data_IF_256803056066
#
_entry.id   IF_256803056066
#
_cell.length_a   1.000
_cell.length_b   1.000
_cell.length_c   1.000
_cell.angle_alpha   90.00
_cell.angle_beta   90.00
_cell.angle_gamma   90.00
#
_symmetry.space_group_name_H-M   'P 1'
#
loop_
_entity.id
_entity.type
_entity.pdbx_description
1 polymer ?
#
# COMPACT_ATOMS: atom_id res chain seq x y z
N UNK A 1 -8.42 -30.79 1.67
CA UNK A 1 -8.42 -31.69 2.63
C UNK A 1 -8.27 -30.50 4.11
N UNK A 2 -7.00 -30.21 4.33
CA UNK A 2 -7.06 -29.17 5.50
C UNK A 2 -8.24 -28.06 5.36
N UNK A 3 -8.05 -27.15 4.21
CA UNK A 3 -9.14 -26.12 3.70
C UNK A 3 -10.65 -26.44 3.22
N UNK A 4 -10.89 -28.27 3.57
CA UNK A 4 -12.56 -28.68 3.37
C UNK A 4 -12.97 -28.48 4.33
N UNK A 5 -12.02 -29.23 5.60
CA UNK A 5 -12.57 -29.23 6.97
C UNK A 5 -12.39 -28.43 7.71
N UNK A 6 -11.93 -26.98 7.23
CA UNK A 6 -11.78 -25.71 7.95
C UNK A 6 -11.32 -25.84 9.11
N UNK A 7 -9.54 -26.59 8.70
CA UNK A 7 -9.01 -27.19 10.08
C UNK A 7 -8.66 -25.59 10.58
N UNK A 8 -8.80 -25.47 11.94
CA UNK A 8 -8.02 -24.46 12.81
C UNK A 8 -6.68 -23.98 12.34
N UNK A 9 -6.08 -22.51 12.25
CA UNK A 9 -5.15 -21.84 11.90
C UNK A 9 -4.04 -22.59 12.79
N UNK A 10 -4.05 -22.55 14.02
CA UNK A 10 -2.76 -23.25 14.66
C UNK A 10 -2.19 -24.83 14.79
N UNK A 11 -3.39 -25.68 13.91
CA UNK A 11 -2.82 -26.76 13.36
C UNK A 11 -1.97 -26.44 11.98
N UNK A 12 -2.48 -25.90 11.28
CA UNK A 12 -2.10 -25.80 10.04
C UNK A 12 -1.19 -24.75 9.82
N UNK A 13 -1.14 -23.85 10.70
CA UNK A 13 0.13 -22.51 10.21
C UNK A 13 0.52 -21.85 12.03
N UNK A 14 1.02 -23.19 12.73
CA UNK A 14 1.30 -22.83 14.62
C UNK A 14 2.20 -21.74 14.40
N UNK A 15 3.20 -21.71 13.82
CA UNK A 15 4.36 -20.60 13.85
C UNK A 15 3.68 -19.37 13.79
N UNK A 16 2.94 -19.11 12.71
CA UNK A 16 1.96 -17.80 11.88
C UNK A 16 0.51 -17.72 13.56
N UNK A 17 0.40 -18.36 13.78
CA UNK A 17 -0.83 -18.20 14.95
C UNK A 17 0.18 -17.65 16.64
N UNK A 18 1.68 -17.86 16.60
CA UNK A 18 1.84 -17.73 17.29
C UNK A 18 2.42 -16.59 17.80
N UNK A 19 3.07 -16.16 16.07
CA UNK A 19 3.13 -14.31 16.02
C UNK A 19 1.78 -13.85 16.03
N UNK A 20 0.86 -14.28 15.74
CA UNK A 20 -0.95 -13.38 15.62
C UNK A 20 -1.81 -14.37 16.52
N UNK A 21 -2.12 -14.35 17.72
CA UNK A 21 -2.64 -15.14 18.62
C UNK A 21 -4.01 -15.06 18.31
N UNK A 22 -4.65 -13.95 17.76
CA UNK A 22 -6.22 -13.54 16.95
C UNK A 22 -6.79 -14.50 15.99
N UNK A 23 -5.73 -15.48 15.69
CA UNK A 23 -6.33 -16.53 14.67
C UNK A 23 -6.17 -17.72 15.08
N UNK A 24 -6.09 -17.94 16.55
CA UNK A 24 -5.94 -19.18 17.32
C UNK A 24 -6.92 -20.07 16.60
N UNK A 25 -8.30 -19.40 17.08
CA UNK A 25 -9.60 -20.30 16.56
C UNK A 25 -10.30 -19.98 15.43
N UNK A 26 -9.33 -19.33 14.41
CA UNK A 26 -9.93 -19.37 13.04
C UNK A 26 -9.78 -20.46 12.36
N UNK A 27 -10.80 -21.05 11.38
CA UNK A 27 -10.64 -22.24 10.43
C UNK A 27 -9.91 -21.53 9.20
N UNK A 28 -9.08 -22.27 8.72
CA UNK A 28 -8.65 -21.91 7.17
C UNK A 28 -9.49 -21.38 6.23
N UNK A 29 -10.82 -21.93 6.19
CA UNK A 29 -11.51 -21.54 5.15
C UNK A 29 -12.09 -20.27 5.76
N UNK A 30 -12.74 -20.39 6.98
CA UNK A 30 -12.99 -18.83 7.41
C UNK A 30 -12.27 -17.71 6.98
N UNK A 31 -10.84 -17.67 7.41
CA UNK A 31 -10.09 -16.88 6.90
C UNK A 31 -9.67 -16.63 5.26
N UNK A 32 -9.85 -17.50 4.61
CA UNK A 32 -9.70 -17.01 3.11
C UNK A 32 -11.43 -16.38 2.49
N UNK A 33 -12.49 -16.88 3.28
CA UNK A 33 -13.27 -16.57 2.80
C UNK A 33 -13.84 -14.88 3.72
N UNK A 34 -13.22 -14.64 4.79
CA UNK A 34 -13.14 -13.35 5.44
C UNK A 34 -12.25 -12.30 4.30
N UNK A 35 -11.30 -13.06 3.74
CA UNK A 35 -10.09 -11.88 2.67
C UNK A 35 -10.89 -11.70 1.54
N UNK A 36 -11.64 -13.38 0.89
CA UNK A 36 -12.22 -12.91 -0.42
C UNK A 36 -13.49 -11.86 -0.17
N UNK A 37 -14.31 -11.66 0.90
CA UNK A 37 -15.17 -10.97 0.87
C UNK A 37 -14.65 -9.89 1.59
N UNK A 38 -13.85 -9.32 1.60
CA UNK A 38 -13.46 -8.19 1.65
C UNK A 38 -12.35 -7.41 0.40
N UNK A 39 -12.31 -8.05 -0.53
CA UNK A 39 -11.75 -8.34 -1.82
C UNK A 39 -12.74 -7.40 -2.47
N UNK A 40 -13.36 -8.73 -2.59
CA UNK A 40 -15.03 -8.28 -3.05
C UNK A 40 -15.73 -7.26 -2.74
N UNK A 41 -16.03 -7.05 -1.54
CA UNK A 41 -16.63 -5.54 -1.11
C UNK A 41 -15.70 -4.23 -1.53
N UNK A 42 -14.46 -4.04 -1.97
CA UNK A 42 -13.64 -3.01 -2.36
C UNK A 42 -13.48 -3.18 -3.71
N UNK A 43 -13.82 -4.32 -4.12
CA UNK A 43 -13.62 -4.40 -6.00
C UNK A 43 -12.31 -4.27 -6.65
N UNK A 44 -11.49 -5.30 -5.66
CA UNK A 44 -10.34 -5.16 -6.06
C UNK A 44 -9.69 -5.37 -7.34
N UNK A 45 -10.60 -6.22 -7.70
CA UNK A 45 -10.08 -6.55 -9.18
C UNK A 45 -10.05 -5.76 -10.33
N UNK A 46 -10.98 -4.59 -10.38
CA UNK A 46 -11.76 -3.66 -10.58
C UNK A 46 -10.07 -2.55 -10.43
N UNK A 47 -9.54 -2.46 -8.91
CA UNK A 47 -9.11 -1.37 -8.95
C UNK A 47 -7.51 -1.69 -9.07
N UNK A 48 -7.15 -3.27 -8.91
CA UNK A 48 -5.91 -3.20 -9.53
C UNK A 48 -5.80 -3.26 -10.89
N UNK A 49 -7.08 -3.26 -12.03
CA UNK A 49 -6.79 -3.58 -12.86
C UNK A 49 -6.24 -1.75 -13.30
N UNK A 50 -7.29 -1.03 -12.98
CA UNK A 50 -7.32 0.62 -13.01
C UNK A 50 -5.96 1.28 -12.90
N UNK A 51 -5.25 1.01 -11.26
CA UNK A 51 -4.12 1.33 -11.03
C UNK A 51 -3.50 1.07 -12.13
N UNK A 52 -2.99 0.25 -12.89
CA UNK A 52 -2.07 -0.10 -13.92
C UNK A 52 -2.38 0.63 -15.10
N UNK A 53 -3.73 0.63 -15.38
CA UNK A 53 -3.89 1.45 -16.71
C UNK A 53 -4.50 2.98 -17.23
N UNK A 54 -4.17 3.29 -15.96
CA UNK A 54 -4.99 4.71 -15.11
C UNK A 54 -3.33 5.52 -15.92
N UNK A 55 -4.25 6.73 -16.63
CA UNK A 55 -2.83 7.75 -16.67
C UNK A 55 -1.68 8.15 -16.37
N UNK A 56 -0.27 7.61 -16.20
CA UNK A 56 0.51 8.19 -15.67
C UNK A 56 1.31 9.26 -16.22
N UNK A 57 1.25 10.73 -15.13
CA UNK A 57 1.73 11.52 -15.83
C UNK A 57 3.20 12.02 -14.87
N UNK A 58 4.14 11.71 -15.92
CA UNK A 58 5.48 12.58 -15.78
C UNK A 58 5.15 13.91 -15.46
N UNK A 59 5.78 14.36 -14.31
CA UNK A 59 6.51 15.94 -14.19
C UNK A 59 7.55 16.07 -13.98
N UNK A 60 8.61 15.45 -14.17
CA UNK A 60 10.22 15.58 -14.39
C UNK A 60 10.84 13.73 -14.34
N UNK A 61 11.96 14.37 -15.23
CA UNK A 61 12.76 12.71 -15.32
C UNK A 61 12.62 12.32 -13.96
N UNK A 62 13.16 11.26 -13.93
CA UNK A 62 13.59 10.43 -12.54
C UNK A 62 14.70 10.55 -11.76
N UNK A 63 15.36 10.91 -13.29
CA UNK A 63 17.09 11.58 -12.67
C UNK A 63 16.71 13.06 -11.21
N UNK A 64 16.05 13.70 -12.13
CA UNK A 64 15.94 15.33 -11.57
C UNK A 64 14.91 14.86 -9.98
N UNK A 65 13.82 13.47 -10.18
CA UNK A 65 13.51 13.52 -9.03
C UNK A 65 14.48 13.01 -8.10
N UNK A 66 15.10 11.60 -8.57
CA UNK A 66 16.41 11.54 -7.95
C UNK A 66 17.73 12.67 -6.94
N UNK A 67 18.39 13.72 -8.14
CA UNK A 67 18.52 14.63 -7.54
C UNK A 67 18.10 15.36 -6.05
N UNK A 68 16.81 15.69 -6.42
CA UNK A 68 15.96 16.38 -5.53
C UNK A 68 16.00 16.03 -4.20
N UNK A 69 15.77 14.60 -3.92
CA UNK A 69 15.88 13.53 -3.31
C UNK A 69 17.46 13.50 -2.54
N UNK A 70 18.32 13.49 -3.47
CA UNK A 70 19.63 13.36 -3.02
C UNK A 70 19.80 14.49 -2.25
N UNK A 71 19.00 15.75 -2.68
CA UNK A 71 19.80 17.30 -1.87
C UNK A 71 18.67 17.20 -0.84
N UNK A 72 17.60 16.89 -0.63
CA UNK A 72 16.83 17.06 0.70
C UNK A 72 15.61 17.82 0.38
N UNK A 73 15.38 18.09 -0.90
CA UNK A 73 13.93 18.96 -1.52
C UNK A 73 12.81 17.84 -1.59
N UNK A 74 12.36 17.38 -0.83
CA UNK A 74 11.60 16.69 -0.29
C UNK A 74 10.83 16.26 0.81
N UNK A 75 9.33 16.39 0.44
CA UNK A 75 8.74 16.41 2.00
C UNK A 75 8.10 14.80 1.98
N UNK A 76 7.67 14.73 3.53
CA UNK A 76 7.19 13.09 3.79
C UNK A 76 5.58 13.70 3.82
N UNK A 77 5.06 13.19 3.21
CA UNK A 77 3.31 13.21 2.73
C UNK A 77 2.49 12.31 2.87
N UNK A 78 1.75 12.11 3.50
CA UNK A 78 0.58 11.30 4.35
C UNK A 78 -0.63 11.27 3.35
N UNK A 79 -1.11 9.66 3.17
CA UNK A 79 -2.15 9.43 2.22
C UNK A 79 -3.18 9.94 1.57
N UNK A 80 -3.83 10.78 2.26
CA UNK A 80 -4.89 11.91 2.53
C UNK A 80 -4.21 12.80 1.72
N UNK A 81 -2.91 13.51 1.51
CA UNK A 81 -2.40 14.65 0.83
C UNK A 81 -1.49 14.25 -0.73
N UNK A 82 -1.79 12.66 -1.32
CA UNK A 82 -0.84 12.35 -1.69
C UNK A 82 -1.25 12.54 -3.21
N UNK A 83 -2.41 12.91 -3.58
CA UNK A 83 -2.89 12.94 -5.02
C UNK A 83 -2.52 13.78 -5.41
N UNK A 84 -1.68 14.21 -6.22
CA UNK A 84 -1.20 15.73 -7.59
C UNK A 84 0.41 15.70 -6.94
N UNK A 85 0.41 15.18 -6.22
CA UNK A 85 2.03 15.04 -5.33
C UNK A 85 2.95 14.16 -6.25
N UNK A 86 4.29 14.74 -6.60
CA UNK A 86 4.75 13.81 -7.55
C UNK A 86 5.71 12.60 -6.36
N UNK A 87 6.09 11.57 -6.96
CA UNK A 87 7.00 10.91 -6.25
C UNK A 87 8.42 11.11 -6.10
N UNK A 88 9.29 11.27 -5.09
CA UNK A 88 10.42 11.03 -5.24
C UNK A 88 11.03 9.53 -4.89
N UNK A 89 9.93 8.53 -4.95
CA UNK A 89 10.32 6.77 -4.70
C UNK A 89 9.95 6.39 -5.37
N UNK A 90 10.60 4.65 -5.90
CA UNK A 90 9.61 3.96 -6.07
C UNK A 90 8.41 3.16 -5.69
N UNK A 91 6.99 3.52 -5.92
CA UNK A 91 6.15 2.98 -5.19
C UNK A 91 5.71 1.12 -5.84
N UNK A 92 5.98 0.25 -5.08
CA UNK A 92 5.60 -0.69 -5.74
C UNK A 92 5.22 -1.66 -4.83
N UNK A 93 3.91 -1.90 -4.93
CA UNK A 93 3.39 -3.29 -4.32
C UNK A 93 3.91 -4.81 -4.35
N UNK A 94 4.04 -5.44 -3.69
CA UNK A 94 4.73 -6.69 -3.25
C UNK A 94 4.01 -7.72 -2.86
N UNK A 95 3.29 -8.96 -3.26
CA UNK A 95 3.48 -9.24 -4.55
C UNK A 95 2.54 -8.02 -5.55
N UNK A 96 2.76 -7.89 -6.78
CA UNK A 96 3.75 -8.82 -7.67
C UNK A 96 5.26 -8.10 -7.74
N UNK A 97 4.86 -6.80 -7.69
CA UNK A 97 6.44 -6.20 -7.61
C UNK A 97 6.41 -5.52 -9.02
N UNK A 98 5.42 -5.13 -9.63
CA UNK A 98 5.60 -3.85 -10.61
C UNK A 98 5.19 -3.03 -9.90
N UNK A 99 5.86 -1.92 -10.64
CA UNK A 99 6.03 -0.29 -10.09
C UNK A 99 4.46 0.31 -10.36
N UNK A 100 4.30 0.83 -9.35
CA UNK A 100 2.83 1.58 -9.79
C UNK A 100 3.15 3.06 -10.37
N UNK A 101 4.51 3.62 -9.71
CA UNK A 101 4.89 5.17 -10.30
C UNK A 101 6.42 4.65 -9.99
N UNK A 102 7.19 5.19 -10.72
CA UNK A 102 8.83 5.76 -10.80
C UNK A 102 8.88 7.09 -10.10
N UNK A 103 10.52 7.38 -9.84
CA UNK A 103 10.62 8.56 -9.42
C UNK A 103 9.93 9.89 -10.33
N UNK A 104 9.41 10.93 -10.23
CA UNK A 104 9.20 11.97 -11.17
C UNK A 104 7.59 11.79 -11.24
N UNK A 105 6.96 10.78 -11.60
CA UNK A 105 5.50 10.53 -11.63
C UNK A 105 4.68 11.71 -10.39
N UNK A 106 3.83 11.29 -11.30
CA UNK A 106 2.69 12.03 -10.30
C UNK A 106 1.39 11.04 -9.96
N UNK A 107 1.30 10.75 -8.11
CA UNK A 107 -0.03 10.05 -7.83
C UNK A 107 -1.46 10.62 -8.60
N UNK A 108 -1.90 9.91 -8.80
CA UNK A 108 -3.64 9.74 -9.42
C UNK A 108 -4.14 9.28 -8.42
N UNK A 109 -5.70 9.88 -8.30
CA UNK A 109 -6.52 9.20 -7.32
C UNK A 109 -6.56 7.65 -7.58
N UNK A 110 -6.64 6.77 -8.24
CA UNK A 110 -6.75 5.69 -8.28
C UNK A 110 -5.39 4.67 -7.97
N UNK A 111 -4.48 5.71 -7.83
CA UNK A 111 -3.32 4.74 -7.30
C UNK A 111 -3.61 5.18 -5.80
N UNK A 112 -3.76 6.26 -5.72
CA UNK A 112 -4.34 6.95 -3.89
C UNK A 112 -5.56 5.98 -3.44
N UNK A 113 -6.51 5.57 -3.92
CA UNK A 113 -7.39 4.54 -3.88
C UNK A 113 -7.23 3.08 -2.95
N UNK A 114 -6.11 2.61 -4.20
CA UNK A 114 -5.46 1.02 -3.89
C UNK A 114 -4.75 1.32 -2.61
N UNK A 115 -3.84 2.56 -2.52
CA UNK A 115 -2.65 2.44 -1.26
C UNK A 115 -3.52 2.83 0.19
N UNK A 116 -4.66 3.32 -0.17
CA UNK A 116 -6.12 3.40 1.21
C UNK A 116 -6.29 1.92 1.63
N UNK A 117 -7.16 1.35 0.17
CA UNK A 117 -7.21 -0.35 0.45
C UNK A 117 -6.02 -1.02 0.85
N UNK A 118 -4.73 -0.87 0.85
CA UNK A 118 -3.73 -2.11 1.05
C UNK A 118 -3.69 -1.64 2.34
N UNK A 119 -3.38 -0.19 3.26
CA UNK A 119 -3.49 0.55 4.68
C UNK A 119 -4.96 -0.33 5.10
N UNK A 120 -6.16 -0.29 5.12
CA UNK A 120 -7.46 -0.73 5.31
C UNK A 120 -7.16 -2.57 5.34
N UNK A 121 -7.19 -2.83 4.73
CA UNK A 121 -6.07 -4.75 4.65
C UNK A 121 -5.42 -5.16 5.27
N UNK A 122 -3.81 -4.48 5.34
CA UNK A 122 -3.08 -4.37 6.31
C UNK A 122 -3.25 -4.52 7.85
N UNK A 123 -4.47 -3.19 8.56
CA UNK A 123 -4.91 -3.10 9.71
C UNK A 123 -5.74 -4.45 10.01
N UNK A 124 -6.73 -5.01 8.50
CA UNK A 124 -7.94 -6.00 9.13
C UNK A 124 -7.15 -7.23 9.07
N UNK A 125 -6.26 -7.96 8.54
CA UNK A 125 -5.17 -8.77 8.21
C UNK A 125 -3.88 -8.55 8.50
N UNK A 126 -3.69 -8.40 10.05
CA UNK A 126 -2.20 -8.68 10.03
C UNK A 126 -2.03 -9.98 10.28
N UNK A 127 -0.81 -9.74 9.72
CA UNK A 127 -0.05 -11.55 9.20
C UNK A 127 -0.20 -11.57 7.79
N UNK A 128 -1.21 -10.82 7.18
CA UNK A 128 -1.45 -11.19 5.57
C UNK A 128 -0.84 -9.95 5.21
N UNK A 129 -0.34 -9.16 5.80
CA UNK A 129 -0.32 -7.56 5.07
C UNK A 129 0.59 -7.91 3.29
N UNK A 130 0.20 -6.75 2.41
CA UNK A 130 0.73 -6.56 1.16
C UNK A 130 1.65 -5.66 1.56
N UNK A 131 2.94 -5.62 0.97
CA UNK A 131 4.12 -4.95 1.58
C UNK A 131 3.96 -4.12 0.14
N UNK A 132 4.26 -2.83 0.36
CA UNK A 132 4.27 -1.37 -0.38
C UNK A 132 5.54 -1.27 -0.05
N UNK A 133 6.67 -1.39 -1.43
CA UNK A 133 8.11 -0.53 -1.64
C UNK A 133 7.72 0.99 -1.26
N UNK A 134 8.45 2.08 -1.44
CA UNK A 134 8.43 3.48 -1.21
C UNK A 134 7.47 4.58 -0.09
N UNK A 135 6.64 3.12 0.65
CA UNK A 135 6.38 3.94 1.46
C UNK A 135 6.89 3.62 3.40
N UNK A 136 6.89 4.75 3.78
CA UNK A 136 6.86 4.77 5.28
C UNK A 136 5.82 4.53 6.42
N UNK A 137 5.48 3.78 6.83
CA UNK A 137 4.51 3.24 7.81
C UNK A 137 5.18 3.64 9.08
N UNK A 138 4.19 4.54 9.55
CA UNK A 138 4.32 5.03 10.92
C UNK A 138 3.06 4.72 12.27
N UNK A 139 3.51 4.57 13.40
CA UNK A 139 2.59 4.22 14.12
C UNK A 139 1.88 5.50 15.41
N UNK A 140 1.09 6.05 14.92
CA UNK A 140 0.41 7.24 15.49
C UNK A 140 -0.96 6.99 16.76
N UNK A 141 -0.61 6.52 18.15
CA UNK A 141 -1.72 6.38 18.48
C UNK A 141 -2.35 5.41 18.37
N UNK A 142 -1.34 4.11 18.32
CA UNK A 142 -1.87 2.63 17.92
C UNK A 142 -2.96 2.75 16.40
N UNK A 143 -2.57 3.64 15.69
CA UNK A 143 -3.01 3.43 13.89
C UNK A 143 -1.71 3.52 13.30
N UNK A 144 -2.43 2.65 12.25
CA UNK A 144 -0.94 2.37 11.23
C UNK A 144 -1.33 3.93 10.18
N UNK A 145 0.09 4.71 9.82
CA UNK A 145 -0.18 5.79 9.38
C UNK A 145 0.83 5.44 8.32
N UNK A 146 0.60 5.93 7.12
CA UNK A 146 1.55 5.51 5.45
C UNK A 146 2.03 6.84 4.94
N UNK A 147 3.11 7.08 4.63
CA UNK A 147 3.74 8.46 4.09
C UNK A 147 4.32 7.77 2.82
N UNK A 148 4.55 8.79 1.86
CA UNK A 148 5.32 8.87 0.91
C UNK A 148 6.52 9.74 0.38
N UNK A 149 7.64 10.04 0.64
CA UNK A 149 8.59 11.23 0.17
C UNK A 149 8.26 11.36 -0.80
N UNK A 150 7.30 12.77 -1.07
CA UNK A 150 7.56 13.46 -2.23
C UNK A 150 8.37 14.77 -2.57
N UNK A 151 8.52 14.44 -4.34
CA UNK A 151 9.10 16.20 -4.50
C UNK A 151 8.29 17.27 -3.94
N UNK A 152 9.68 18.25 -3.30
CA UNK A 152 8.86 19.65 -2.50
C UNK A 152 8.24 20.32 -3.93
N UNK A 153 7.05 20.53 -2.93
CA UNK A 153 6.18 21.62 -4.36
C UNK A 153 6.78 23.25 -3.82
N UNK A 154 7.53 23.74 -5.05
CA UNK A 154 8.02 25.05 -5.08
C UNK A 154 6.74 25.99 -4.88
N UNK A 155 6.39 27.08 -3.55
CA UNK A 155 5.69 27.83 -3.37
C UNK A 155 5.97 28.49 -4.59
N UNK A 156 4.82 28.87 -5.50
CA UNK A 156 4.79 29.84 -6.15
C UNK A 156 4.14 31.34 -5.65
N UNK A 157 6.01 31.80 -5.03
CA UNK A 157 5.61 32.81 -4.75
C UNK A 157 5.24 34.48 -5.93
N UNK A 158 3.77 34.09 -5.48
CA UNK A 158 3.32 34.91 -6.96
C UNK A 158 3.44 36.63 -6.13
N UNK A 159 4.65 37.12 -6.53
CA UNK A 159 4.99 38.42 -5.84
C UNK A 159 3.78 39.99 -6.94
#
# INVERSE_FOLDING_TARGET
DHFDKNAPLWKVLPEFVAKHPRYERVGLKDICQQIHEFYKSRDVARMTTEMYTSDMVPAMMPSEAWAKMAHKQVDRVPLDQLEGRVTAMLVTPYPPGIPLLIPGERFNKRIVDYLYFARDFNEKFPGFETDIHGLVKTSVDGKSEYYVDCVRQECDITL
#
